data_IF_502374027711
#
_entry.id   IF_502374027711
#
_cell.length_a   1.000
_cell.length_b   1.000
_cell.length_c   1.000
_cell.angle_alpha   90.00
_cell.angle_beta   90.00
_cell.angle_gamma   90.00
#
_symmetry.space_group_name_H-M   'P 1'
#
loop_
_entity.id
_entity.type
_entity.pdbx_description
1 polymer ?
#
# COMPACT_ATOMS: atom_id res chain seq x y z
N UNK A 1 -31.83 -24.22 44.22
CA UNK A 1 -30.43 -23.74 44.31
C UNK A 1 -29.78 -25.12 43.49
N UNK A 2 -29.32 -24.71 42.11
CA UNK A 2 -28.34 -25.53 41.38
C UNK A 2 -28.09 -24.82 40.13
N UNK A 3 -26.90 -23.82 40.60
CA UNK A 3 -26.47 -23.83 39.39
C UNK A 3 -24.81 -23.31 39.64
N UNK A 4 -24.00 -24.36 39.83
CA UNK A 4 -22.37 -24.59 39.84
C UNK A 4 -21.60 -25.32 39.35
N UNK A 5 -22.22 -26.75 38.69
CA UNK A 5 -21.74 -27.35 37.80
C UNK A 5 -20.63 -27.05 36.09
N UNK A 6 -21.27 -26.17 36.14
CA UNK A 6 -21.27 -25.84 34.39
C UNK A 6 -19.67 -24.84 33.88
N UNK A 7 -19.24 -24.50 34.69
CA UNK A 7 -18.51 -23.44 34.69
C UNK A 7 -16.59 -23.59 35.35
N UNK A 8 -16.96 -24.82 35.88
CA UNK A 8 -15.95 -25.67 36.12
C UNK A 8 -15.66 -26.08 35.18
N UNK A 9 -16.33 -27.14 34.26
CA UNK A 9 -15.91 -28.02 33.50
C UNK A 9 -15.32 -27.26 32.34
N UNK A 10 -16.25 -25.96 31.89
CA UNK A 10 -15.24 -25.03 30.35
C UNK A 10 -13.78 -24.67 31.33
N UNK A 11 -13.42 -24.02 32.61
CA UNK A 11 -12.10 -23.80 32.80
C UNK A 11 -11.30 -24.78 32.61
N UNK A 12 -11.92 -26.16 32.76
CA UNK A 12 -10.74 -27.20 33.00
C UNK A 12 -10.21 -27.79 31.49
N UNK A 13 -11.49 -27.46 30.78
CA UNK A 13 -11.30 -27.91 28.99
C UNK A 13 -10.63 -26.46 28.51
N UNK A 14 -10.54 -25.77 28.82
CA UNK A 14 -9.62 -24.32 28.64
C UNK A 14 -8.16 -24.53 28.89
N UNK A 15 -7.77 -24.96 30.00
CA UNK A 15 -6.83 -25.57 30.52
C UNK A 15 -6.02 -26.37 29.74
N UNK A 16 -6.75 -27.14 29.57
CA UNK A 16 -6.02 -28.78 28.58
C UNK A 16 -5.65 -28.39 27.14
N UNK A 17 -6.41 -27.01 26.69
CA UNK A 17 -6.31 -27.26 24.98
C UNK A 17 -4.46 -26.01 25.29
N UNK A 18 -5.14 -25.16 26.33
CA UNK A 18 -3.36 -24.29 26.56
C UNK A 18 -2.32 -25.40 26.43
N UNK A 19 -2.16 -26.30 27.95
CA UNK A 19 -1.02 -27.36 27.84
C UNK A 19 -0.69 -28.07 26.88
N UNK A 20 -1.63 -28.44 25.71
CA UNK A 20 -1.45 -29.25 24.33
C UNK A 20 -0.88 -28.36 23.42
N UNK A 21 -1.15 -27.02 23.43
CA UNK A 21 -0.45 -26.17 22.17
C UNK A 21 0.77 -25.58 22.83
N UNK A 22 1.43 -25.29 23.90
CA UNK A 22 2.75 -24.99 24.53
C UNK A 22 3.36 -26.43 24.40
N UNK A 23 2.96 -27.51 24.96
CA UNK A 23 3.46 -28.65 24.29
C UNK A 23 3.82 -28.87 23.04
N UNK A 24 3.01 -28.74 22.34
CA UNK A 24 3.46 -28.71 20.65
C UNK A 24 4.38 -28.14 20.05
N UNK A 25 4.63 -26.93 20.36
CA UNK A 25 5.40 -25.60 20.51
C UNK A 25 6.59 -26.12 21.14
N UNK A 26 6.97 -26.63 22.22
CA UNK A 26 8.10 -26.62 22.92
C UNK A 26 8.52 -28.32 21.87
N UNK A 27 7.64 -29.37 21.83
CA UNK A 27 8.16 -30.22 20.80
C UNK A 27 8.73 -29.91 19.16
N UNK A 28 8.44 -28.91 19.01
CA UNK A 28 8.47 -28.37 17.32
C UNK A 28 10.05 -27.50 17.67
N UNK A 29 10.38 -26.71 18.60
CA UNK A 29 11.73 -26.18 18.73
C UNK A 29 12.97 -27.28 19.12
N UNK A 30 12.15 -28.02 19.82
CA UNK A 30 13.31 -29.47 19.98
C UNK A 30 13.92 -30.09 19.48
N UNK A 31 13.02 -30.32 17.90
CA UNK A 31 13.09 -31.30 16.97
C UNK A 31 14.13 -30.61 15.51
N UNK A 32 14.04 -29.08 15.92
CA UNK A 32 15.23 -28.36 14.60
C UNK A 32 16.45 -28.23 15.36
N UNK A 33 17.14 -29.19 14.67
CA UNK A 33 18.52 -28.90 15.53
C UNK A 33 19.38 -27.28 14.72
N UNK A 34 19.49 -26.22 15.44
CA UNK A 34 20.25 -25.57 14.85
C UNK A 34 21.28 -25.82 13.82
N UNK A 35 21.65 -25.08 12.96
CA UNK A 35 22.74 -25.41 12.20
C UNK A 35 23.69 -24.27 12.35
N UNK A 36 24.63 -24.28 13.37
CA UNK A 36 25.73 -23.40 13.79
C UNK A 36 26.80 -24.55 13.39
N UNK A 37 27.54 -24.26 11.90
CA UNK A 37 28.90 -24.41 11.91
C UNK A 37 29.71 -23.75 11.10
N UNK A 38 30.87 -23.07 11.61
CA UNK A 38 31.61 -22.11 11.35
C UNK A 38 32.51 -23.19 10.37
N UNK A 39 32.62 -22.38 9.28
CA UNK A 39 33.73 -22.78 8.42
C UNK A 39 34.31 -21.15 7.46
N UNK A 40 35.41 -20.90 7.97
CA UNK A 40 35.97 -19.59 8.12
C UNK A 40 36.95 -20.36 6.48
N UNK A 41 36.50 -19.67 5.39
CA UNK A 41 38.03 -19.67 4.52
C UNK A 41 37.84 -18.39 3.71
N UNK A 42 38.72 -18.06 4.14
CA UNK A 42 39.52 -16.46 3.32
C UNK A 42 40.09 -16.69 1.82
N UNK A 43 39.36 -17.03 1.09
CA UNK A 43 39.91 -16.35 -0.48
C UNK A 43 39.62 -14.89 -1.24
N UNK A 44 40.50 -14.11 -1.38
CA UNK A 44 40.93 -13.33 -2.20
C UNK A 44 39.86 -12.62 -3.44
N UNK A 45 40.50 -11.51 -3.63
CA UNK A 45 40.09 -10.70 -4.14
C UNK A 45 39.56 -10.36 -5.80
N UNK A 46 38.68 -10.43 -6.09
CA UNK A 46 38.31 -10.55 -7.77
C UNK A 46 37.04 -9.85 -8.14
N UNK A 47 37.06 -8.78 -8.62
CA UNK A 47 36.17 -7.28 -9.67
C UNK A 47 35.06 -8.09 -10.33
N UNK A 48 33.67 -7.89 -10.04
CA UNK A 48 33.31 -6.78 -10.95
C UNK A 48 31.84 -7.05 -10.09
N UNK A 49 30.89 -6.13 -10.58
CA UNK A 49 29.48 -5.24 -9.80
C UNK A 49 28.48 -6.37 -10.86
N UNK A 50 27.75 -7.67 -10.65
CA UNK A 50 27.28 -7.75 -11.18
C UNK A 50 25.72 -7.57 -10.36
N UNK A 51 25.56 -6.26 -11.01
CA UNK A 51 24.16 -5.54 -10.85
C UNK A 51 22.99 -6.39 -11.11
N UNK A 52 22.80 -7.34 -9.74
CA UNK A 52 21.51 -7.94 -10.03
C UNK A 52 20.11 -7.08 -10.10
N UNK A 53 19.17 -6.63 -10.70
CA UNK A 53 18.27 -5.63 -10.61
C UNK A 53 16.95 -6.19 -10.16
N UNK A 54 17.26 -7.22 -9.33
CA UNK A 54 15.78 -7.80 -8.50
C UNK A 54 15.70 -7.52 -6.98
N UNK A 55 16.39 -6.89 -6.56
CA UNK A 55 16.45 -6.28 -4.94
C UNK A 55 16.10 -5.05 -4.50
N UNK A 56 16.10 -4.19 -5.50
CA UNK A 56 15.64 -2.90 -4.74
C UNK A 56 14.03 -2.83 -4.35
N UNK A 57 14.06 -3.90 -3.33
CA UNK A 57 12.86 -3.67 -2.28
C UNK A 57 12.81 -2.28 -1.88
N UNK A 58 11.54 -1.42 -2.47
CA UNK A 58 11.75 -0.04 -1.52
C UNK A 58 12.00 0.10 -0.28
N UNK A 59 12.91 1.17 0.12
CA UNK A 59 13.27 1.42 1.33
C UNK A 59 11.82 2.08 2.30
N UNK A 60 11.66 1.14 3.20
CA UNK A 60 10.30 1.21 3.78
C UNK A 60 10.33 2.76 4.55
N UNK A 61 11.97 3.41 4.40
CA UNK A 61 11.84 4.41 5.77
C UNK A 61 11.38 6.05 4.35
N UNK A 62 11.11 5.83 3.01
CA UNK A 62 10.79 6.56 2.31
C UNK A 62 9.17 6.88 2.50
N UNK A 63 9.00 8.13 2.57
CA UNK A 63 8.10 9.05 3.09
C UNK A 63 7.30 9.21 1.67
N UNK A 64 7.59 9.45 0.60
CA UNK A 64 6.75 9.81 -0.16
C UNK A 64 6.42 9.02 -1.54
N UNK A 65 5.44 8.65 -1.97
CA UNK A 65 5.22 7.72 -2.74
C UNK A 65 4.12 7.80 -4.29
N UNK A 66 4.56 7.45 -4.91
CA UNK A 66 3.78 7.62 -6.52
C UNK A 66 3.29 6.36 -6.78
N UNK A 67 1.94 6.49 -7.07
CA UNK A 67 0.93 5.10 -7.57
C UNK A 67 1.02 5.78 -8.74
N UNK A 68 1.10 4.72 -10.08
CA UNK A 68 0.90 4.75 -11.79
C UNK A 68 -0.23 4.09 -11.76
N UNK A 69 -1.62 5.09 -11.67
CA UNK A 69 -2.78 3.72 -12.03
C UNK A 69 -3.23 3.91 -13.35
N UNK A 70 -3.81 2.72 -13.91
CA UNK A 70 -4.42 3.03 -14.58
C UNK A 70 -4.97 1.24 -14.73
N UNK A 71 -6.37 1.37 -14.59
CA UNK A 71 -7.50 0.15 -13.77
C UNK A 71 -9.13 0.63 -14.54
N UNK A 72 -9.78 -0.62 -14.57
CA UNK A 72 -10.28 -0.53 -15.14
C UNK A 72 -12.11 -1.29 -14.56
N UNK A 73 -11.79 -1.00 -13.14
CA UNK A 73 -12.77 -1.48 -12.28
C UNK A 73 -12.76 -0.28 -10.48
N UNK A 74 -13.78 -0.06 -10.24
CA UNK A 74 -13.74 0.46 -9.00
C UNK A 74 -13.06 -0.12 -7.56
N UNK A 75 -13.38 -2.05 -7.94
CA UNK A 75 -12.63 -2.73 -7.05
C UNK A 75 -10.95 -2.43 -7.20
N UNK A 76 -10.97 -2.28 -8.19
CA UNK A 76 -9.30 -2.25 -8.57
C UNK A 76 -8.65 -1.01 -7.62
N UNK A 77 -9.11 0.11 -7.84
CA UNK A 77 -8.97 1.26 -7.26
C UNK A 77 -8.97 1.37 -6.20
N UNK A 78 -10.64 1.10 -5.31
CA UNK A 78 -10.26 0.90 -4.16
C UNK A 78 -9.12 0.40 -3.28
N UNK A 79 -8.50 -0.66 -3.82
CA UNK A 79 -7.74 -1.46 -3.30
C UNK A 79 -6.13 -0.57 -3.39
N UNK A 80 -5.96 0.34 -4.22
CA UNK A 80 -4.99 0.86 -4.17
C UNK A 80 -5.13 1.88 -3.55
N UNK A 81 -6.41 2.31 -3.39
CA UNK A 81 -6.56 3.93 -2.47
C UNK A 81 -6.35 2.53 -0.77
N UNK A 82 -6.42 2.01 -0.68
CA UNK A 82 -6.28 1.02 0.76
C UNK A 82 -5.06 1.22 0.84
N UNK A 83 -4.03 0.59 0.44
CA UNK A 83 -2.69 0.70 -0.19
C UNK A 83 -1.92 2.05 0.42
N UNK A 84 -2.39 2.96 -0.89
CA UNK A 84 -2.06 4.15 -0.50
C UNK A 84 -1.88 4.98 1.11
N UNK A 85 -3.29 4.96 1.69
CA UNK A 85 -3.86 4.76 3.13
C UNK A 85 -2.58 4.19 4.21
N UNK A 86 -2.68 3.05 3.84
CA UNK A 86 -1.58 2.30 4.68
C UNK A 86 -0.07 2.55 4.95
N UNK A 87 0.06 3.08 3.51
CA UNK A 87 2.02 3.51 3.57
C UNK A 87 1.61 5.20 3.97
N UNK A 88 0.84 5.79 3.65
CA UNK A 88 0.64 7.27 4.36
C UNK A 88 0.26 7.40 5.98
N UNK A 89 -0.55 5.80 6.47
CA UNK A 89 -0.18 5.83 8.01
C UNK A 89 0.82 5.58 9.10
N UNK A 90 2.11 5.44 7.99
CA UNK A 90 3.28 4.59 8.69
C UNK A 90 4.13 6.47 9.37
N UNK A 91 4.83 5.96 10.71
CA UNK A 91 5.73 7.05 11.33
C UNK A 91 6.19 8.09 10.42
N UNK A 92 6.15 9.09 10.56
CA UNK A 92 6.91 9.90 9.65
C UNK A 92 8.13 10.41 9.83
N UNK A 93 9.36 11.17 9.53
CA UNK A 93 10.05 12.27 10.43
C UNK A 93 9.54 13.28 10.31
N UNK A 94 9.83 14.16 11.73
CA UNK A 94 9.23 15.06 11.47
C UNK A 94 9.71 16.33 10.93
N UNK A 95 8.43 16.68 10.14
CA UNK A 95 9.21 17.93 8.88
C UNK A 95 9.12 17.74 7.35
N UNK A 96 8.90 16.61 7.17
CA UNK A 96 8.60 15.95 5.80
C UNK A 96 7.34 16.38 5.07
N UNK A 97 7.06 16.80 4.10
CA UNK A 97 5.53 17.03 3.56
C UNK A 97 5.69 16.24 2.31
N UNK A 98 5.38 14.81 3.34
CA UNK A 98 5.47 13.29 2.52
C UNK A 98 3.61 13.27 2.62
N UNK A 99 3.63 13.13 1.33
CA UNK A 99 2.23 13.06 0.01
C UNK A 99 2.70 11.40 -0.94
N UNK A 100 1.37 11.08 -0.63
CA UNK A 100 1.31 9.81 -1.81
C UNK A 100 0.36 10.58 -2.79
N UNK A 101 1.03 10.62 -3.98
CA UNK A 101 0.35 10.94 -5.43
C UNK A 101 0.04 9.61 -5.90
N UNK A 102 -1.31 9.93 -6.71
CA UNK A 102 -2.19 9.23 -7.48
C UNK A 102 -1.89 9.29 -8.70
N UNK A 103 -1.60 8.70 -9.65
CA UNK A 103 -1.46 9.61 -10.55
C UNK A 103 -2.40 8.92 -11.97
N UNK A 104 -3.87 9.62 -12.11
CA UNK A 104 -4.48 8.44 -12.73
C UNK A 104 -4.78 8.94 -14.57
N UNK A 105 -4.68 7.60 -15.05
CA UNK A 105 -3.81 8.00 -16.66
C UNK A 105 -4.88 6.78 -17.50
N UNK A 106 -5.61 5.92 -16.83
CA UNK A 106 -6.40 4.82 -17.55
C UNK A 106 -7.78 5.60 -17.50
N UNK A 107 -8.94 4.76 -17.92
CA UNK A 107 -9.98 4.33 -17.92
C UNK A 107 -10.75 5.00 -16.37
N UNK A 108 -10.00 4.62 -15.49
CA UNK A 108 -10.77 5.38 -13.98
C UNK A 108 -11.03 7.04 -14.10
N UNK A 109 -10.20 8.05 -14.96
CA UNK A 109 -10.57 8.40 -14.71
C UNK A 109 -12.29 8.87 -15.44
N UNK A 110 -13.12 8.38 -16.06
CA UNK A 110 -14.40 8.52 -15.96
C UNK A 110 -15.25 7.98 -14.60
N UNK A 111 -14.62 7.61 -13.42
CA UNK A 111 -15.08 7.84 -12.17
C UNK A 111 -14.87 8.74 -11.36
N UNK A 112 -14.29 9.63 -11.95
CA UNK A 112 -14.49 10.88 -11.25
C UNK A 112 -14.69 12.14 -12.17
N UNK A 113 -15.44 11.75 -13.50
CA UNK A 113 -16.18 12.80 -13.90
C UNK A 113 -17.26 13.00 -13.17
N UNK A 114 -17.76 14.28 -12.66
CA UNK A 114 -18.58 15.33 -12.24
C UNK A 114 -20.04 14.60 -12.52
N UNK A 115 -20.46 14.13 -14.36
CA UNK A 115 -21.68 13.10 -14.47
C UNK A 115 -21.59 12.09 -14.52
N UNK A 116 -20.39 11.60 -13.52
CA UNK A 116 -20.42 10.26 -12.85
C UNK A 116 -20.67 9.96 -11.53
N UNK A 117 -20.58 11.19 -10.52
CA UNK A 117 -20.71 11.03 -9.57
C UNK A 117 -21.92 10.20 -8.98
N UNK A 118 -22.92 11.11 -8.94
CA UNK A 118 -23.81 9.83 -8.40
C UNK A 118 -23.35 8.21 -8.05
N UNK A 119 -22.84 7.97 -9.43
CA UNK A 119 -22.45 6.04 -9.69
C UNK A 119 -21.36 5.56 -8.32
N UNK A 120 -20.32 6.55 -8.51
CA UNK A 120 -18.82 6.66 -8.22
C UNK A 120 -18.37 7.26 -6.92
N UNK A 121 -19.75 7.76 -5.88
CA UNK A 121 -19.73 8.88 -4.43
C UNK A 121 -18.60 8.27 -3.82
N UNK A 122 -18.86 7.22 -3.45
CA UNK A 122 -18.14 6.23 -2.54
C UNK A 122 -16.23 7.00 -2.89
N UNK A 123 -15.96 6.69 -3.80
CA UNK A 123 -14.68 6.53 -3.89
C UNK A 123 -14.23 8.16 -4.21
N UNK A 124 -15.19 9.07 -5.17
CA UNK A 124 -15.18 10.43 -5.11
C UNK A 124 -14.69 10.96 -3.97
N UNK A 125 -15.82 11.02 -2.46
CA UNK A 125 -15.60 11.62 -1.55
C UNK A 125 -14.67 10.72 -0.98
N UNK A 126 -13.98 9.83 -0.90
CA UNK A 126 -13.06 9.40 -0.22
C UNK A 126 -11.00 10.16 -0.52
N UNK A 127 -11.76 9.92 -1.87
CA UNK A 127 -10.71 11.04 -2.58
C UNK A 127 -10.34 12.51 -1.78
N UNK A 128 -11.49 12.76 -1.98
CA UNK A 128 -11.54 14.34 -1.62
C UNK A 128 -11.66 14.21 -0.01
N UNK A 129 -11.73 13.66 0.48
CA UNK A 129 -11.29 13.43 1.80
C UNK A 129 -9.86 13.41 2.64
N UNK A 130 -9.39 12.19 1.46
CA UNK A 130 -7.62 12.11 1.96
C UNK A 130 -7.06 13.30 1.11
N UNK A 131 -7.53 13.91 -0.07
CA UNK A 131 -6.82 15.40 -0.37
C UNK A 131 -7.04 16.32 0.87
N UNK A 132 -8.35 16.40 1.53
CA UNK A 132 -8.03 17.57 2.18
C UNK A 132 -7.89 17.40 3.61
N UNK A 133 -7.39 15.84 3.95
CA UNK A 133 -6.33 15.72 5.48
C UNK A 133 -5.36 15.78 4.74
N UNK A 134 -4.68 15.99 3.70
CA UNK A 134 -3.16 16.15 2.84
C UNK A 134 -2.16 14.68 3.15
N UNK A 135 -3.16 13.52 2.94
CA UNK A 135 -2.75 12.11 2.78
C UNK A 135 -2.33 11.55 1.60
N UNK A 136 -3.45 12.08 1.16
CA UNK A 136 -3.50 11.57 -0.61
C UNK A 136 -3.66 12.58 -1.75
N UNK A 137 -2.48 13.19 -2.76
CA UNK A 137 -3.00 14.14 -3.69
C UNK A 137 -3.24 13.05 -4.61
N UNK A 138 -3.81 13.40 -5.47
CA UNK A 138 -4.86 12.74 -6.10
C UNK A 138 -4.38 13.89 -7.91
N UNK A 139 -3.86 13.16 -8.84
CA UNK A 139 -3.87 13.86 -9.91
C UNK A 139 -4.32 12.70 -11.27
N UNK A 140 -4.89 13.82 -12.38
CA UNK A 140 -5.52 13.29 -13.25
C UNK A 140 -4.95 13.54 -14.88
N UNK A 141 -4.63 12.90 -15.84
CA UNK A 141 -4.31 12.91 -16.57
C UNK A 141 -5.39 13.11 -18.42
N UNK A 142 -5.11 14.65 -18.45
CA UNK A 142 -5.69 15.13 -19.70
C UNK A 142 -5.92 14.63 -20.66
N UNK A 143 -5.11 13.94 -21.25
CA UNK A 143 -4.57 13.24 -22.61
C UNK A 143 -5.90 12.36 -22.05
N UNK A 144 -6.16 11.22 -21.43
CA UNK A 144 -6.66 10.29 -20.66
C UNK A 144 -8.58 10.90 -20.92
N UNK A 145 -8.40 12.30 -20.36
CA UNK A 145 -9.44 12.75 -19.99
C UNK A 145 -10.24 13.10 -21.62
N UNK A 146 -9.71 14.08 -22.52
CA UNK A 146 -9.66 14.11 -23.86
C UNK A 146 -10.10 12.72 -24.40
N UNK A 147 -9.87 11.74 -24.46
CA UNK A 147 -9.92 10.43 -24.95
C UNK A 147 -11.36 10.00 -24.64
N UNK A 148 -11.64 10.27 -23.03
CA UNK A 148 -12.73 9.81 -22.90
C UNK A 148 -14.37 11.19 -23.05
N UNK A 149 -13.34 12.09 -23.52
CA UNK A 149 -14.71 13.51 -23.75
C UNK A 149 -15.02 14.21 -22.21
N UNK A 150 -14.34 14.35 -21.14
CA UNK A 150 -14.26 14.87 -20.25
C UNK A 150 -13.57 16.22 -20.35
N UNK A 151 -14.87 17.28 -19.85
CA UNK A 151 -13.74 18.47 -20.06
C UNK A 151 -13.40 19.26 -18.51
N UNK A 152 -12.04 20.14 -19.10
CA UNK A 152 -11.47 19.97 -17.21
C UNK A 152 -12.30 20.78 -16.21
N UNK A 153 -13.58 21.36 -16.95
CA UNK A 153 -14.76 21.81 -15.50
C UNK A 153 -15.18 20.51 -14.89
N UNK A 154 -15.55 19.28 -15.93
CA UNK A 154 -16.26 18.37 -15.55
C UNK A 154 -15.73 17.44 -14.54
N UNK A 155 -14.16 17.89 -14.21
CA UNK A 155 -13.49 17.01 -13.14
C UNK A 155 -13.25 18.00 -11.73
N UNK A 156 -13.81 17.47 -10.60
CA UNK A 156 -13.66 17.95 -8.83
C UNK A 156 -12.41 19.48 -8.61
N UNK A 157 -12.40 19.92 -8.30
CA UNK A 157 -11.81 21.04 -8.13
C UNK A 157 -9.99 20.89 -7.31
N UNK A 158 -10.61 19.69 -6.47
CA UNK A 158 -9.37 19.04 -5.52
C UNK A 158 -8.29 18.32 -6.62
N UNK A 159 -9.01 17.49 -7.56
CA UNK A 159 -8.12 16.93 -8.70
C UNK A 159 -7.15 17.58 -9.18
N UNK A 160 -5.98 17.35 -9.15
CA UNK A 160 -5.08 18.18 -10.43
C UNK A 160 -4.80 17.95 -11.42
N UNK A 161 -4.71 18.51 -12.29
CA UNK A 161 -5.08 18.18 -13.69
C UNK A 161 -3.27 18.09 -14.38
N UNK A 162 -3.07 17.05 -14.80
CA UNK A 162 -1.56 17.38 -15.29
C UNK A 162 -1.93 17.09 -16.96
N UNK A 163 -0.79 17.48 -17.94
CA UNK A 163 -0.94 17.18 -19.12
C UNK A 163 -0.40 16.07 -19.43
N UNK A 164 0.13 15.14 -18.99
CA UNK A 164 0.17 13.91 -19.29
C UNK A 164 0.96 13.00 -17.70
N UNK A 165 -0.21 12.03 -18.09
CA UNK A 165 0.11 11.15 -16.35
C UNK A 165 1.37 10.44 -16.56
N UNK A 166 1.90 9.35 -17.41
CA UNK A 166 3.25 8.75 -17.72
C UNK A 166 4.43 10.07 -17.43
N UNK A 167 4.36 11.19 -17.69
CA UNK A 167 5.27 12.10 -17.31
C UNK A 167 5.61 12.46 -16.56
N UNK A 168 4.04 12.60 -15.77
CA UNK A 168 4.08 13.39 -13.84
C UNK A 168 4.63 12.10 -12.95
N UNK A 169 4.44 11.29 -13.35
CA UNK A 169 4.98 9.49 -12.50
C UNK A 169 6.46 10.12 -12.93
N UNK A 170 7.20 9.82 -14.19
CA UNK A 170 8.89 10.32 -14.23
C UNK A 170 8.80 11.48 -13.38
N UNK A 171 8.50 12.80 -13.25
CA UNK A 171 8.76 13.69 -12.63
C UNK A 171 8.92 13.35 -11.39
N UNK A 172 7.58 13.16 -11.03
CA UNK A 172 7.68 12.60 -9.47
C UNK A 172 8.92 11.81 -8.93
N UNK A 173 9.15 10.67 -9.59
CA UNK A 173 10.27 9.50 -9.45
C UNK A 173 11.42 10.21 -9.52
N UNK A 174 12.22 11.18 -10.69
CA UNK A 174 12.90 12.28 -10.58
C UNK A 174 13.15 12.98 -9.46
N UNK A 175 11.99 13.29 -8.49
CA UNK A 175 11.64 14.06 -7.27
C UNK A 175 12.32 13.30 -6.37
N UNK A 176 12.54 11.91 -5.88
CA UNK A 176 12.47 11.13 -5.65
C UNK A 176 11.31 10.41 -4.44
N UNK A 177 10.15 10.54 -5.20
CA UNK A 177 9.22 9.74 -4.89
C UNK A 177 9.12 8.32 -5.30
N UNK A 178 9.03 7.57 -4.04
CA UNK A 178 8.86 5.68 -4.55
C UNK A 178 7.73 5.69 -5.49
N UNK A 179 8.34 4.61 -6.26
CA UNK A 179 7.21 3.90 -7.17
C UNK A 179 6.40 2.80 -6.76
N UNK A 180 4.93 2.95 -7.10
CA UNK A 180 4.44 1.45 -6.23
C UNK A 180 3.67 1.33 -7.99
#
# INVERSE_FOLDING_TARGET
>A
MRAGGDNMKKGMALLAVVVLIGGLVYLYHALTPGADDAATVAIDQGAAPDANPESAQPDASASRGVFDISVHSIEELEVLFERAEEIASRPRPVGGADSIVLVLHGPEVEFFAISNYDRYRSIVDRAARLDAFQVVDVKICQTMMERFDIGRDDIPAFIEQVPDGAAEVERLTREGYIYF
#
